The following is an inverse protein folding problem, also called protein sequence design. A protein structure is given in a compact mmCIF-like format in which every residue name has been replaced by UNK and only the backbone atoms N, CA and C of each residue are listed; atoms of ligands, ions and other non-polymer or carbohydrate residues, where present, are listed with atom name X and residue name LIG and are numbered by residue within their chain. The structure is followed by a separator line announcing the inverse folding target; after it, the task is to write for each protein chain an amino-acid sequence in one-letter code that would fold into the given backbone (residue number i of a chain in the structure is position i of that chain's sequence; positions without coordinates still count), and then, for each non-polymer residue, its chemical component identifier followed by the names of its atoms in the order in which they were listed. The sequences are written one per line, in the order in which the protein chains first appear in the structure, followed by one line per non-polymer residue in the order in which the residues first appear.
data_IF_835604248883
#
_entry.id   IF_835604248883
#
_cell.length_a   1.000
_cell.length_b   1.000
_cell.length_c   1.000
_cell.angle_alpha   90.00
_cell.angle_beta   90.00
_cell.angle_gamma   90.00
#
_symmetry.space_group_name_H-M   'P 1'
#
loop_
_entity.id
_entity.type
_entity.pdbx_description
1 polymer ?
#
# COMPACT_ATOMS: atom_id res chain seq x y z
N UNK A 1 15.73 -8.59 -28.86
CA UNK A 1 14.62 -8.32 -28.80
C UNK A 1 15.07 -7.02 -28.57
N UNK A 2 14.62 -6.59 -30.27
CA UNK A 2 15.45 -5.03 -30.31
C UNK A 2 14.61 -3.72 -29.34
N UNK A 3 15.06 -2.75 -28.94
CA UNK A 3 14.88 -1.60 -28.60
C UNK A 3 13.64 -1.29 -29.13
N UNK A 4 13.66 -1.12 -30.23
CA UNK A 4 11.79 -0.43 -30.97
C UNK A 4 10.80 -1.67 -31.03
N UNK A 5 10.78 -3.45 -30.57
CA UNK A 5 9.74 -3.10 -29.73
C UNK A 5 9.37 -3.45 -29.37
N UNK A 6 9.88 -3.15 -28.32
CA UNK A 6 9.89 -2.47 -27.05
C UNK A 6 9.71 -1.30 -26.76
N UNK A 7 9.70 -0.35 -27.11
CA UNK A 7 9.37 1.28 -27.28
C UNK A 7 7.72 0.99 -28.27
N UNK A 8 7.78 0.12 -29.05
CA UNK A 8 6.75 -0.03 -29.52
C UNK A 8 4.75 -0.97 -28.65
N UNK A 9 5.79 -1.61 -27.78
CA UNK A 9 4.59 -2.10 -26.94
C UNK A 9 4.25 -1.09 -25.42
N UNK A 10 5.54 -0.23 -25.26
CA UNK A 10 5.37 0.90 -24.43
C UNK A 10 4.11 1.76 -24.91
N UNK A 11 4.55 2.36 -26.32
CA UNK A 11 3.40 3.11 -26.86
C UNK A 11 1.67 2.78 -27.36
N UNK A 12 1.99 1.14 -27.97
CA UNK A 12 0.38 0.81 -27.77
C UNK A 12 0.26 0.83 -26.59
N UNK A 13 0.84 0.42 -25.43
CA UNK A 13 0.53 0.59 -23.68
C UNK A 13 -0.17 1.76 -23.40
N UNK A 14 0.52 2.53 -23.96
CA UNK A 14 0.20 4.54 -23.93
C UNK A 14 -1.21 4.36 -24.55
N UNK A 15 -2.04 4.01 -25.51
CA UNK A 15 -3.05 4.17 -25.95
C UNK A 15 -4.34 3.38 -25.75
N UNK A 16 -3.91 2.29 -25.33
CA UNK A 16 -5.04 1.64 -24.51
C UNK A 16 -5.53 1.85 -23.14
N UNK A 17 -6.76 2.69 -22.89
CA UNK A 17 -6.72 3.00 -21.59
C UNK A 17 -7.33 2.23 -20.97
N UNK A 18 -8.16 0.55 -21.34
CA UNK A 18 -8.59 -0.21 -20.54
C UNK A 18 -7.67 -0.81 -19.41
N UNK A 19 -6.13 -0.99 -19.29
CA UNK A 19 -5.66 -1.35 -18.25
C UNK A 19 -5.88 -0.36 -17.24
N UNK A 20 -5.85 1.08 -17.74
CA UNK A 20 -5.68 2.25 -16.40
C UNK A 20 -7.24 2.09 -16.13
N UNK A 21 -8.20 1.66 -16.78
CA UNK A 21 -9.82 2.27 -16.37
C UNK A 21 -9.94 0.54 -15.40
N UNK A 22 -9.03 -0.43 -15.35
CA UNK A 22 -9.30 -1.51 -14.91
C UNK A 22 -8.84 -1.31 -13.18
N UNK A 23 -7.41 -0.54 -13.40
CA UNK A 23 -7.00 -0.46 -12.00
C UNK A 23 -7.79 0.78 -11.34
N UNK A 24 -8.11 1.65 -11.81
CA UNK A 24 -9.04 2.63 -11.21
C UNK A 24 -10.23 2.20 -10.66
N UNK A 25 -11.38 1.56 -11.89
CA UNK A 25 -12.20 0.62 -11.15
C UNK A 25 -12.04 0.04 -10.08
N UNK A 26 -10.88 -0.74 -9.90
CA UNK A 26 -10.27 -1.64 -8.29
C UNK A 26 -10.08 -0.92 -7.49
N UNK A 27 -9.67 0.20 -7.56
CA UNK A 27 -9.58 1.14 -6.19
C UNK A 27 -10.71 1.36 -5.56
N UNK A 28 -11.66 2.23 -6.77
CA UNK A 28 -12.88 2.55 -6.31
C UNK A 28 -13.68 1.63 -5.68
N UNK A 29 -13.94 0.38 -6.45
CA UNK A 29 -14.57 -0.61 -5.64
C UNK A 29 -14.36 -1.00 -4.45
N UNK A 30 -12.78 -0.94 -4.27
CA UNK A 30 -12.23 -1.60 -2.88
C UNK A 30 -12.35 -0.93 -2.21
N UNK A 31 -11.86 1.12 -2.32
CA UNK A 31 -12.21 1.89 -0.93
C UNK A 31 -13.73 1.88 -1.00
N UNK A 32 -14.42 1.79 -1.69
CA UNK A 32 -16.36 2.17 -1.02
C UNK A 32 -16.95 0.30 -0.52
N UNK A 33 -16.07 -0.75 -1.03
CA UNK A 33 -16.51 -2.11 0.06
C UNK A 33 -17.23 -3.22 -0.83
N UNK A 34 -17.72 -2.55 -2.17
CA UNK A 34 -18.21 -3.04 -3.42
C UNK A 34 -17.51 -4.29 -3.96
N UNK A 35 -17.73 -5.47 -2.98
CA UNK A 35 -17.43 -6.68 -3.30
C UNK A 35 -18.20 -7.23 -4.26
N UNK A 36 -19.43 -7.11 -4.88
CA UNK A 36 -20.13 -7.99 -6.19
C UNK A 36 -19.53 -7.08 -7.53
N UNK A 37 -19.21 -5.99 -7.61
CA UNK A 37 -18.27 -4.93 -8.44
C UNK A 37 -16.53 -5.63 -8.72
N UNK A 38 -16.66 -5.70 -7.43
CA UNK A 38 -15.03 -5.87 -7.30
C UNK A 38 -14.72 -7.61 -8.00
N UNK A 39 -15.74 -8.27 -7.45
CA UNK A 39 -15.78 -9.71 -8.14
C UNK A 39 -15.58 -9.81 -9.83
N UNK A 40 -16.90 -9.19 -10.20
CA UNK A 40 -17.23 -9.00 -11.59
C UNK A 40 -16.08 -8.64 -12.62
N UNK A 41 -15.12 -7.53 -11.66
CA UNK A 41 -13.92 -6.63 -12.20
C UNK A 41 -13.14 -7.58 -12.60
N UNK A 42 -12.54 -8.68 -11.40
CA UNK A 42 -11.40 -9.58 -11.51
C UNK A 42 -11.99 -11.10 -12.55
N UNK A 43 -13.17 -11.15 -12.61
CA UNK A 43 -13.58 -12.27 -13.75
C UNK A 43 -13.19 -11.65 -15.27
N UNK A 44 -13.41 -10.36 -15.21
CA UNK A 44 -13.23 -9.64 -16.45
C UNK A 44 -12.09 -9.58 -16.77
N UNK A 45 -10.91 -9.21 -15.87
CA UNK A 45 -9.88 -8.93 -15.80
C UNK A 45 -8.89 -10.53 -16.02
N UNK A 46 -9.42 -11.55 -15.68
CA UNK A 46 -9.08 -12.80 -15.81
C UNK A 46 -9.42 -13.28 -17.44
N UNK A 47 -10.66 -13.03 -17.86
CA UNK A 47 -10.89 -13.93 -19.40
C UNK A 47 -10.15 -12.35 -20.41
N UNK A 48 -10.22 -11.26 -20.03
CA UNK A 48 -9.72 -9.92 -21.07
C UNK A 48 -8.45 -9.50 -21.01
N UNK A 49 -7.72 -9.50 -20.16
CA UNK A 49 -6.83 -8.71 -19.70
C UNK A 49 -5.94 -9.44 -18.24
N UNK A 50 -5.62 -10.86 -18.77
CA UNK A 50 -4.78 -11.79 -17.84
C UNK A 50 -3.70 -11.12 -16.64
N UNK A 51 -3.03 -10.51 -17.95
CA UNK A 51 -1.94 -9.38 -17.59
C UNK A 51 -2.26 -8.18 -16.17
N UNK A 52 -3.01 -7.84 -16.09
CA UNK A 52 -3.98 -7.11 -15.55
C UNK A 52 -4.26 -7.59 -13.73
N UNK A 53 -4.55 -8.65 -14.25
CA UNK A 53 -5.19 -9.33 -12.85
C UNK A 53 -4.43 -9.01 -11.74
N UNK A 54 -2.73 -9.23 -11.22
CA UNK A 54 -2.30 -8.91 -10.61
C UNK A 54 -2.81 -7.55 -9.70
N UNK A 55 -2.46 -6.55 -10.28
CA UNK A 55 -2.81 -4.84 -10.53
C UNK A 55 -4.09 -4.72 -10.14
N UNK A 56 -5.13 -5.97 -10.70
CA UNK A 56 -6.69 -5.35 -9.78
C UNK A 56 -6.86 -5.72 -8.72
N UNK A 57 -5.82 -6.93 -8.50
CA UNK A 57 -6.15 -7.62 -7.21
C UNK A 57 -5.59 -6.84 -5.68
N UNK A 58 -4.50 -6.40 -6.28
CA UNK A 58 -3.49 -5.39 -5.53
C UNK A 58 -4.31 -3.90 -5.18
N UNK A 59 -4.84 -3.09 -6.12
CA UNK A 59 -5.79 -2.21 -5.64
C UNK A 59 -6.91 -2.77 -5.38
N UNK A 60 -7.60 -3.74 -5.30
CA UNK A 60 -8.56 -3.94 -4.86
C UNK A 60 -8.64 -4.25 -3.08
N UNK A 61 -7.17 -5.01 -3.02
CA UNK A 61 -7.17 -5.60 -1.41
C UNK A 61 -6.53 -4.37 -1.17
N UNK A 62 -5.67 -3.71 -1.58
CA UNK A 62 -5.15 -2.37 -0.75
C UNK A 62 -6.55 -1.17 -0.75
N UNK A 63 -7.62 -1.06 -1.39
CA UNK A 63 -8.47 -0.52 -1.59
C UNK A 63 -9.55 -0.61 -0.16
N UNK A 64 -9.60 -1.99 -0.19
CA UNK A 64 -11.12 -2.75 0.93
C UNK A 64 -10.03 -2.03 2.45
N UNK A 65 -8.71 -2.30 2.08
CA UNK A 65 -7.93 -1.87 3.86
C UNK A 65 -8.10 -0.76 4.01
N UNK A 66 -7.90 0.35 2.70
CA UNK A 66 -7.80 1.96 3.12
C UNK A 66 -9.64 2.41 3.80
N UNK A 67 -10.12 1.88 2.72
CA UNK A 67 -11.69 1.55 3.49
C UNK A 67 -12.33 1.45 4.52
N UNK A 68 -11.65 0.54 5.22
CA UNK A 68 -11.74 -0.40 6.46
C UNK A 68 -12.89 -1.37 6.29
N UNK A 69 -12.54 -2.01 4.78
CA UNK A 69 -13.44 -3.46 5.14
C UNK A 69 -12.45 -4.31 4.87
N UNK A 70 -12.07 -4.62 6.12
CA UNK A 70 -11.21 -5.67 6.65
C UNK A 70 -11.42 -6.94 5.94
N UNK A 71 -12.74 -7.61 6.30
CA UNK A 71 -13.15 -8.79 5.79
C UNK A 71 -13.29 -9.19 4.24
N UNK A 72 -13.40 -8.25 3.85
CA UNK A 72 -13.14 -8.33 1.87
C UNK A 72 -12.01 -8.42 2.04
N UNK A 73 -11.11 -7.27 2.48
CA UNK A 73 -9.37 -7.48 2.13
C UNK A 73 -8.85 -9.34 2.79
N UNK A 74 -9.33 -9.45 3.39
CA UNK A 74 -8.73 -11.20 4.12
C UNK A 74 -9.51 -12.09 3.22
N UNK A 75 -10.93 -11.99 2.58
CA UNK A 75 -11.40 -12.80 1.58
C UNK A 75 -10.61 -13.06 0.30
N UNK A 76 -10.25 -11.89 -0.42
CA UNK A 76 -9.44 -11.46 -0.97
C UNK A 76 -8.41 -12.36 -0.85
N UNK A 77 -7.45 -11.74 -0.39
CA UNK A 77 -6.10 -12.80 0.14
C UNK A 77 -6.53 -14.16 0.51
N UNK A 78 -7.06 -14.66 0.80
CA UNK A 78 -7.68 -16.01 1.21
C UNK A 78 -8.12 -16.61 0.00
N UNK A 79 -8.73 -16.02 -1.04
CA UNK A 79 -8.95 -16.52 -2.64
C UNK A 79 -7.90 -16.68 -3.33
N UNK A 80 -6.93 -15.63 -3.40
CA UNK A 80 -5.72 -15.71 -3.93
C UNK A 80 -4.67 -16.48 -3.65
N UNK A 81 -4.89 -16.99 -2.05
CA UNK A 81 -4.33 -18.20 -1.47
C UNK A 81 -4.19 -19.19 -1.97
N UNK A 82 -5.19 -19.86 -2.37
CA UNK A 82 -6.45 -20.66 -3.13
C UNK A 82 -5.60 -20.98 -4.93
N UNK A 83 -6.08 -19.62 -5.32
CA UNK A 83 -5.89 -19.75 -6.70
C UNK A 83 -4.68 -19.22 -7.59
N UNK A 84 -4.18 -18.59 -6.53
CA UNK A 84 -2.83 -17.99 -7.17
C UNK A 84 -1.80 -17.60 -6.25
N UNK A 85 -1.30 -18.54 -5.22
CA UNK A 85 -0.18 -18.00 -4.37
C UNK A 85 0.47 -17.03 -4.44
N UNK A 86 1.47 -17.21 -6.10
CA UNK A 86 2.68 -16.38 -6.19
C UNK A 86 2.08 -15.18 -6.35
N UNK A 87 0.97 -14.82 -6.46
CA UNK A 87 0.42 -13.27 -6.36
C UNK A 87 -0.05 -12.76 -4.73
N UNK A 88 0.47 -13.45 -3.76
CA UNK A 88 0.54 -13.48 -2.38
C UNK A 88 1.24 -12.47 -1.93
N UNK A 89 2.54 -12.34 -1.73
CA UNK A 89 3.63 -11.17 -1.73
C UNK A 89 3.26 -10.02 -2.26
N UNK A 90 2.83 -9.97 -3.29
CA UNK A 90 2.42 -8.54 -3.92
C UNK A 90 1.06 -7.98 -2.93
N UNK A 91 -0.25 -9.15 -2.85
CA UNK A 91 -1.32 -8.82 -2.34
C UNK A 91 -0.97 -8.25 -0.44
N UNK A 92 -0.18 -9.09 -0.15
CA UNK A 92 -0.08 -8.71 1.16
C UNK A 92 0.66 -7.26 1.64
N UNK A 93 1.48 -6.61 0.40
CA UNK A 93 2.02 -5.52 0.96
C UNK A 93 0.72 -4.33 0.40
N UNK A 94 0.02 -4.77 -1.11
CA UNK A 94 -0.67 -3.80 -0.73
C UNK A 94 -2.26 -3.43 0.11
N UNK A 95 -2.42 -4.58 0.67
CA UNK A 95 -3.06 -4.46 2.18
C UNK A 95 -2.56 -3.79 3.29
N UNK A 96 -1.63 -4.33 3.49
CA UNK A 96 -0.95 -3.71 4.53
C UNK A 96 -0.24 -2.51 4.80
N UNK A 97 -0.44 -1.59 3.80
CA UNK A 97 -0.04 -0.36 2.88
C UNK A 97 -1.55 0.30 3.61
N UNK A 98 -2.82 -0.31 2.67
CA UNK A 98 -3.86 0.59 2.55
C UNK A 98 -4.34 0.88 4.05
N UNK A 99 -4.50 -0.40 4.97
CA UNK A 99 -4.40 -0.32 6.40
C UNK A 99 -3.80 0.56 7.37
N UNK A 100 -2.82 0.93 6.53
CA UNK A 100 -1.77 2.08 7.33
C UNK A 100 -1.76 3.55 6.67
N UNK A 101 -2.36 3.74 5.92
CA UNK A 101 -3.01 4.85 4.95
C UNK A 101 -4.24 4.84 5.48
N UNK A 102 -5.22 4.23 5.97
CA UNK A 102 -6.38 4.42 6.30
C UNK A 102 -6.21 4.82 7.49
N UNK A 103 -5.13 4.45 8.09
CA UNK A 103 -5.26 4.90 9.95
C UNK A 103 -5.72 3.60 10.49
N UNK A 104 -5.65 2.39 10.16
CA UNK A 104 -6.36 0.84 10.79
C UNK A 104 -5.45 0.29 11.33
N UNK A 105 -4.80 1.26 12.09
CA UNK A 105 -4.07 0.53 13.43
C UNK A 105 -3.75 -0.66 14.14
N UNK A 106 -4.47 -1.13 14.20
CA UNK A 106 -5.22 -2.08 15.09
C UNK A 106 -5.30 -3.29 14.07
N UNK A 107 -5.30 -3.24 12.80
CA UNK A 107 -5.83 -4.09 11.72
C UNK A 107 -4.68 -4.33 11.09
N UNK A 108 -3.66 -3.26 11.39
CA UNK A 108 -2.26 -2.97 10.74
C UNK A 108 -1.44 -3.64 11.69
N UNK A 109 -1.30 -3.43 12.61
CA UNK A 109 -0.78 -4.67 13.70
C UNK A 109 -0.76 -6.29 13.82
N UNK A 110 -2.30 -6.37 13.56
CA UNK A 110 -2.98 -7.69 13.58
C UNK A 110 -2.49 -8.57 11.79
N UNK A 111 -2.19 -7.37 11.16
CA UNK A 111 -1.93 -8.18 9.95
C UNK A 111 -0.34 -8.30 9.84
N UNK A 112 0.72 -7.20 10.91
CA UNK A 112 1.74 -7.75 10.90
C UNK A 112 2.11 -9.26 11.16
N UNK A 113 1.20 -9.08 12.75
CA UNK A 113 1.52 -10.51 13.66
C UNK A 113 1.00 -11.95 12.54
N UNK A 114 0.43 -11.73 11.88
CA UNK A 114 0.20 -12.83 10.67
C UNK A 114 0.65 -13.07 9.71
N UNK A 115 1.32 -11.39 9.18
CA UNK A 115 2.55 -11.91 8.23
C UNK A 115 4.10 -12.75 8.51
N UNK A 116 4.12 -12.22 9.90
CA UNK A 116 5.33 -12.43 11.02
C UNK A 116 5.20 -13.74 10.61
N UNK A 117 3.91 -14.67 10.88
CA UNK A 117 3.75 -15.69 11.22
C UNK A 117 4.21 -16.88 10.31
N UNK A 118 3.11 -16.44 9.14
CA UNK A 118 2.76 -17.16 7.61
C UNK A 118 3.98 -16.88 6.41
N UNK A 119 4.50 -15.60 6.53
CA UNK A 119 5.28 -15.21 5.45
C UNK A 119 6.04 -14.36 6.23
N UNK A 120 7.33 -14.63 6.81
CA UNK A 120 8.25 -14.07 7.49
C UNK A 120 9.10 -13.41 6.61
N UNK A 121 9.49 -13.62 5.47
CA UNK A 121 10.30 -13.11 4.46
C UNK A 121 9.66 -11.82 4.06
N UNK A 122 8.86 -11.56 3.56
CA UNK A 122 7.64 -10.39 3.38
C UNK A 122 8.12 -9.43 4.62
N UNK A 123 8.27 -9.28 5.61
CA UNK A 123 8.00 -8.32 6.64
C UNK A 123 9.04 -7.73 6.44
N UNK A 124 10.44 -7.25 6.01
CA UNK A 124 11.27 -6.08 6.00
C UNK A 124 10.55 -5.35 5.17
N UNK A 125 10.13 -5.72 3.75
CA UNK A 125 9.43 -5.28 2.66
C UNK A 125 8.23 -4.63 4.00
N UNK A 126 7.26 -5.25 4.31
CA UNK A 126 6.11 -4.88 4.72
C UNK A 126 5.92 -3.60 5.49
N UNK A 127 6.67 -3.97 6.42
CA UNK A 127 7.40 -2.25 7.58
C UNK A 127 7.92 -1.70 6.81
N UNK A 128 8.56 -1.40 5.55
CA UNK A 128 8.55 -0.05 4.94
C UNK A 128 7.49 0.78 4.60
N UNK A 129 6.66 -0.65 3.55
CA UNK A 129 5.31 -0.03 2.50
C UNK A 129 4.27 0.43 4.12
N UNK A 130 4.18 -0.23 4.96
CA UNK A 130 2.81 0.34 6.09
C UNK A 130 3.74 1.47 6.71
N UNK A 131 5.33 1.73 7.11
CA UNK A 131 5.03 3.09 7.52
C UNK A 131 5.14 3.97 6.83
N UNK A 132 5.41 3.84 4.88
CA UNK A 132 5.19 4.89 4.20
C UNK A 132 3.65 5.14 3.85
N UNK A 133 2.97 3.80 4.13
CA UNK A 133 1.39 3.86 4.10
C UNK A 133 0.82 5.17 5.83
N UNK A 134 1.30 4.55 6.67
CA UNK A 134 0.65 5.59 7.52
C UNK A 134 1.45 7.48 7.70
N UNK A 135 2.70 7.49 7.12
CA UNK A 135 3.09 8.81 6.61
C UNK A 135 2.35 9.51 5.81
N UNK A 136 1.94 9.02 4.18
CA UNK A 136 0.99 9.05 3.63
C UNK A 136 -0.25 9.61 4.19
N UNK A 137 -0.77 8.64 4.89
CA UNK A 137 -2.40 9.31 6.06
C UNK A 137 -2.16 10.39 6.88
N UNK A 138 -1.49 10.64 6.99
CA UNK A 138 -0.64 11.76 7.94
C UNK A 138 -1.01 11.10 9.49
N UNK A 139 0.08 9.90 9.41
CA UNK A 139 -0.33 9.10 10.94
C UNK A 139 1.32 9.17 11.52
N UNK A 140 1.44 10.35 11.21
CA UNK A 140 3.27 10.29 11.30
C UNK A 140 3.63 9.40 12.77
N UNK A 141 3.36 9.51 13.97
CA UNK A 141 3.21 8.65 15.14
C UNK A 141 3.60 7.28 15.48
N UNK A 142 2.54 6.27 14.41
CA UNK A 142 2.71 4.95 13.61
C UNK A 142 3.43 4.44 13.12
N UNK A 143 3.83 5.77 11.79
CA UNK A 143 4.80 5.46 10.96
C UNK A 143 6.40 5.48 11.95
N UNK A 144 6.94 6.13 12.82
CA UNK A 144 7.52 6.11 13.64
C UNK A 144 7.67 4.71 14.44
N UNK A 145 6.67 4.73 15.30
CA UNK A 145 6.84 3.50 15.93
C UNK A 145 7.19 2.25 15.43
N UNK A 146 6.50 2.24 14.10
CA UNK A 146 6.41 1.01 13.11
C UNK A 146 7.89 1.11 12.80
N UNK A 147 8.90 1.81 12.67
CA UNK A 147 10.10 1.83 12.05
C UNK A 147 10.96 1.73 13.41
N UNK A 148 10.56 2.64 14.51
CA UNK A 148 11.54 1.20 15.69
C UNK A 148 11.52 -0.19 16.21
N UNK A 149 10.11 -0.36 16.17
CA UNK A 149 9.63 -1.61 15.91
C UNK A 149 10.54 -2.72 14.63
N UNK A 150 10.62 -1.99 13.58
CA UNK A 150 11.60 -2.77 12.57
C UNK A 150 12.62 -2.69 12.85
N UNK A 151 13.49 -1.72 13.22
CA UNK A 151 14.75 -1.79 14.14
C UNK A 151 15.18 -2.22 14.75
N UNK A 152 14.28 -2.71 16.25
CA UNK A 152 14.69 -3.66 17.22
C UNK A 152 14.30 -5.06 16.70
N UNK A 153 13.68 -5.56 16.05
CA UNK A 153 13.30 -6.82 15.59
C UNK A 153 14.13 -7.46 14.24
N UNK A 154 14.46 -6.27 13.51
CA UNK A 154 14.91 -7.07 12.14
C UNK A 154 16.51 -5.90 11.81
N UNK A 155 15.82 -4.93 12.02
CA UNK A 155 17.86 -4.39 11.57
C UNK A 155 18.73 -4.50 12.64
N UNK A 156 18.88 -4.89 14.05
CA UNK A 156 19.67 -5.21 14.82
C UNK A 156 19.84 -6.49 15.13
N UNK A 157 19.09 -7.68 14.39
CA UNK A 157 19.54 -8.53 13.98
C UNK A 157 19.87 -9.33 12.47
N UNK A 158 20.18 -8.84 11.87
CA UNK A 158 20.19 -8.67 10.13
C UNK A 158 20.79 -7.52 9.25
N UNK A 159 22.20 -7.25 10.25
CA UNK A 159 22.43 -5.47 9.96
C UNK A 159 23.28 -5.74 8.37
N UNK A 160 23.58 -6.74 7.60
CA UNK A 160 24.05 -7.35 6.29
C UNK A 160 23.10 -7.14 5.53
N UNK A 161 21.76 -7.38 5.81
CA UNK A 161 20.32 -6.95 4.83
C UNK A 161 19.54 -6.07 4.74
N UNK A 162 20.36 -4.85 5.46
CA UNK A 162 20.47 -3.65 5.44
C UNK A 162 19.54 -3.15 3.74
N UNK A 163 18.43 -2.95 3.30
CA UNK A 163 18.16 -2.55 2.52
C UNK A 163 18.11 -0.79 2.53
N UNK A 164 18.95 0.01 2.53
CA UNK A 164 19.15 1.25 1.87
C UNK A 164 18.05 2.17 1.82
N UNK A 165 16.97 1.01 1.11
CA UNK A 165 15.01 1.51 1.03
C UNK A 165 14.64 1.67 2.50
N UNK A 166 14.66 0.95 3.03
CA UNK A 166 13.95 1.18 4.56
C UNK A 166 14.87 2.00 5.37
N UNK A 167 15.94 2.45 5.22
CA UNK A 167 16.79 3.87 5.98
C UNK A 167 16.39 5.21 4.80
N UNK A 168 16.27 4.52 3.29
CA UNK A 168 15.55 6.18 3.14
C UNK A 168 14.29 6.18 3.28
N UNK A 169 13.16 4.99 3.11
CA UNK A 169 12.10 5.33 3.69
C UNK A 169 12.11 5.86 4.98
N UNK A 170 12.72 5.80 6.21
CA UNK A 170 13.01 6.35 7.29
C UNK A 170 13.39 7.70 7.26
N UNK A 171 14.32 7.99 6.41
CA UNK A 171 14.76 9.57 5.85
C UNK A 171 13.55 10.58 5.28
N UNK A 172 13.15 9.78 4.68
CA UNK A 172 11.65 10.66 3.68
C UNK A 172 10.11 10.75 4.44
N UNK A 173 10.79 9.86 5.30
CA UNK A 173 8.88 9.99 6.49
C UNK A 173 9.13 10.79 7.43
N UNK A 174 11.00 10.75 8.03
CA UNK A 174 11.14 11.95 8.66
C UNK A 174 11.30 13.46 8.41
N UNK A 175 11.46 13.93 7.03
CA UNK A 175 11.82 14.99 6.33
C UNK A 175 9.78 15.39 6.02
N UNK A 176 9.43 14.26 5.60
CA UNK A 176 7.60 14.70 5.60
C UNK A 176 6.71 15.45 7.20
N UNK A 177 7.19 14.30 7.82
CA UNK A 177 6.71 14.99 9.26
C UNK A 177 7.55 16.28 9.76
N UNK A 178 8.73 16.65 9.36
CA UNK A 178 8.58 18.06 9.74
C UNK A 178 8.49 19.02 8.70
N UNK A 179 7.92 18.82 7.50
CA UNK A 179 7.04 19.39 6.90
C UNK A 179 5.94 20.03 7.54
N UNK A 180 5.19 18.96 7.06
CA UNK A 180 3.79 18.55 7.91
C UNK A 180 3.62 19.37 9.39
N UNK A 181 4.61 19.16 10.34
CA UNK A 181 4.85 20.02 11.60
C UNK A 181 4.70 21.23 11.22
N UNK A 182 5.72 22.12 10.09
CA UNK A 182 5.84 22.97 9.90
C UNK A 182 4.76 24.30 9.47
N UNK A 183 4.11 23.58 8.77
CA UNK A 183 2.46 24.12 7.93
C UNK A 183 1.84 24.16 8.96
N UNK A 184 1.93 23.21 9.93
CA UNK A 184 0.21 23.51 11.05
C UNK A 184 0.99 25.01 11.94
N UNK A 185 2.39 24.89 12.46
CA UNK A 185 2.71 25.54 12.90
C UNK A 185 2.54 27.44 11.93
N UNK A 186 2.34 27.45 10.75
CA UNK A 186 2.48 28.48 9.90
C UNK A 186 0.66 28.72 9.77
N UNK A 187 -0.13 27.63 9.74
CA UNK A 187 -1.62 28.43 10.00
C UNK A 187 -1.96 28.46 10.96
N UNK A 188 -1.85 28.01 12.26
CA UNK A 188 -1.90 28.34 13.34
C UNK A 188 -1.13 29.86 14.00
N UNK A 189 -0.03 30.11 13.14
CA UNK A 189 0.36 31.53 13.31
C UNK A 189 -0.64 32.35 12.09
N UNK A 190 -0.61 32.12 10.88
CA UNK A 190 -1.51 33.03 10.30
C UNK A 190 -2.80 33.12 10.67
N UNK A 191 -3.80 32.38 11.43
CA UNK A 191 -5.08 32.26 12.28
C UNK A 191 -4.87 33.35 13.22
N UNK A 192 -4.15 33.72 14.02
CA UNK A 192 -3.83 34.42 14.83
C UNK A 192 -3.80 35.94 14.75
N UNK A 193 -2.85 35.91 13.88
CA UNK A 193 -2.74 37.67 13.28
C UNK A 193 -4.01 37.91 12.71
N UNK A 194 -4.98 37.53 11.88
CA UNK A 194 -6.24 37.63 11.39
C UNK A 194 -7.74 38.10 12.21
N UNK A 195 -7.70 37.47 13.78
CA UNK A 195 -8.22 37.49 15.38
C UNK A 195 -7.96 39.36 15.83
N UNK A 196 -6.78 39.27 15.29
CA UNK A 196 -6.52 41.04 16.05
C UNK A 196 -6.42 42.43 15.60
N UNK A 197 -7.49 42.26 13.94
CA UNK A 197 -7.19 43.43 14.11
C UNK A 197 -8.86 43.77 13.72
#
# INVERSE_FOLDING_TARGET
MSIDKLEAKRSAARSNPIPAMLQEMAKGFGIKGDEDSANTLIERAKKDHPDEVPKVLYNLGGGFAVGGHFKAAYNLLDNVKKENPYEVPGLLNSIGFGFALGGHKEQADKFLTMVEKDHPDQLPKLYSQMAGGFAQGGHATDAFKLLDMAEEKYLLKHPKSNTVDMRQALQSVKKQGESQSLSQELEVSVGKNQLTN
#
